data_IF_194955634887
#
_entry.id   IF_194955634887
#
_cell.length_a   1.000
_cell.length_b   1.000
_cell.length_c   1.000
_cell.angle_alpha   90.00
_cell.angle_beta   90.00
_cell.angle_gamma   90.00
#
_symmetry.space_group_name_H-M   'P 1'
#
loop_
_entity.id
_entity.type
_entity.pdbx_description
1 polymer ?
#
# COMPACT_ATOMS: atom_id res chain seq x y z
N UNK A 1 -12.81 -14.21 16.54
CA UNK A 1 -13.20 -13.68 14.82
C UNK A 1 -11.34 -13.90 13.70
N UNK A 2 -12.18 -14.51 12.89
CA UNK A 2 -11.25 -14.94 12.09
C UNK A 2 -10.28 -13.80 11.44
N UNK A 3 -9.60 -14.24 11.49
CA UNK A 3 -8.43 -13.38 11.00
C UNK A 3 -8.70 -13.36 9.50
N UNK A 4 -9.31 -12.81 8.60
CA UNK A 4 -9.32 -12.51 6.89
C UNK A 4 -7.77 -12.32 6.54
N UNK A 5 -6.87 -13.16 6.35
CA UNK A 5 -5.93 -12.75 5.60
C UNK A 5 -5.98 -11.94 4.45
N UNK A 6 -5.31 -11.20 4.29
CA UNK A 6 -5.33 -10.17 3.14
C UNK A 6 -4.39 -11.37 1.97
N UNK A 7 -5.21 -11.42 0.39
CA UNK A 7 -5.06 -12.37 -0.34
C UNK A 7 -4.31 -11.54 -1.23
N UNK A 8 -3.57 -12.26 -2.73
CA UNK A 8 -3.71 -11.23 -4.01
C UNK A 8 -5.08 -10.70 -4.26
N UNK A 9 -5.71 -11.51 -3.86
CA UNK A 9 -7.28 -11.28 -5.14
C UNK A 9 -7.99 -10.12 -4.47
N UNK A 10 -7.29 -9.33 -3.39
CA UNK A 10 -7.54 -8.59 -2.43
C UNK A 10 -7.30 -7.57 -3.50
N UNK A 11 -5.86 -7.71 -3.78
CA UNK A 11 -5.08 -6.36 -4.49
C UNK A 11 -5.15 -6.62 -6.27
N UNK A 12 -5.57 -7.55 -6.46
CA UNK A 12 -5.70 -7.93 -7.98
C UNK A 12 -6.55 -6.63 -8.88
N UNK A 13 -7.58 -6.13 -8.05
CA UNK A 13 -8.72 -5.36 -8.68
C UNK A 13 -7.64 -4.12 -8.74
N UNK A 14 -6.63 -3.62 -8.24
CA UNK A 14 -5.97 -2.41 -8.10
C UNK A 14 -4.66 -2.68 -8.69
N UNK A 15 -4.43 -3.75 -9.31
CA UNK A 15 -2.65 -4.16 -10.09
C UNK A 15 -2.87 -3.10 -11.06
N UNK A 16 -3.71 -2.94 -11.60
CA UNK A 16 -3.96 -1.30 -12.60
C UNK A 16 -3.06 -0.07 -11.95
N UNK A 17 -3.47 0.26 -11.29
CA UNK A 17 -2.99 1.49 -9.70
C UNK A 17 -1.19 1.28 -9.71
N UNK A 18 -1.29 -0.34 -9.67
CA UNK A 18 0.53 0.20 -9.15
C UNK A 18 1.52 -0.26 -10.07
N UNK A 19 0.93 -0.40 -11.45
CA UNK A 19 1.70 0.35 -12.45
C UNK A 19 1.69 1.54 -13.05
N UNK A 20 0.56 1.86 -12.41
CA UNK A 20 0.97 4.01 -13.34
C UNK A 20 2.35 4.30 -13.14
N UNK A 21 3.14 3.98 -11.46
CA UNK A 21 4.06 4.65 -11.39
C UNK A 21 5.35 3.32 -12.38
N UNK A 22 6.04 4.05 -13.23
CA UNK A 22 7.15 3.11 -13.63
C UNK A 22 8.15 2.61 -12.23
N UNK A 23 8.58 1.45 -12.39
CA UNK A 23 9.36 0.90 -11.28
C UNK A 23 10.37 1.48 -10.76
N UNK A 24 11.29 2.07 -11.49
CA UNK A 24 12.53 3.32 -11.43
C UNK A 24 12.10 4.32 -10.79
N UNK A 25 11.02 5.36 -11.01
CA UNK A 25 10.18 6.21 -9.99
C UNK A 25 9.74 5.89 -8.79
N UNK A 26 9.31 4.76 -8.21
CA UNK A 26 9.27 3.95 -7.23
C UNK A 26 10.58 3.61 -6.14
N UNK A 27 10.95 2.77 -7.26
CA UNK A 27 12.88 2.79 -6.43
C UNK A 27 13.07 3.88 -6.19
N UNK A 28 13.56 4.98 -6.42
CA UNK A 28 13.59 6.42 -6.26
C UNK A 28 12.92 7.26 -5.03
N UNK A 29 11.91 6.86 -5.42
CA UNK A 29 11.21 7.55 -4.02
C UNK A 29 11.48 6.86 -2.23
N UNK A 30 11.15 5.32 -2.52
CA UNK A 30 12.06 4.58 -1.55
C UNK A 30 13.72 4.80 -1.24
N UNK A 31 14.43 5.08 -2.08
CA UNK A 31 15.76 5.03 -1.25
C UNK A 31 15.99 6.59 -1.07
N UNK A 32 15.06 7.72 -1.59
CA UNK A 32 14.39 8.77 -0.63
C UNK A 32 14.04 8.65 0.28
N UNK A 33 13.43 7.70 0.60
CA UNK A 33 12.49 7.08 1.91
C UNK A 33 11.02 8.57 2.15
N UNK A 34 10.73 8.45 0.73
CA UNK A 34 9.42 9.74 0.57
C UNK A 34 8.07 9.51 0.87
N UNK A 35 7.67 10.32 2.02
CA UNK A 35 6.15 10.21 2.43
C UNK A 35 5.82 10.89 1.63
N UNK A 36 5.05 9.91 0.35
CA UNK A 36 3.84 9.92 -0.55
C UNK A 36 3.11 10.36 -0.06
N UNK A 37 2.75 9.96 1.25
CA UNK A 37 1.16 10.60 1.69
C UNK A 37 1.17 11.90 2.00
N UNK A 38 2.43 12.37 2.86
CA UNK A 38 1.67 13.74 2.82
C UNK A 38 2.19 14.64 1.46
N UNK A 39 3.42 14.29 1.17
CA UNK A 39 3.69 14.05 -0.63
C UNK A 39 2.43 14.69 -1.66
N UNK A 40 1.03 14.04 -1.75
CA UNK A 40 -0.21 13.68 -2.54
C UNK A 40 -1.09 13.61 -1.38
N UNK A 41 -0.92 14.26 -0.11
CA UNK A 41 -1.75 14.96 0.84
C UNK A 41 -3.02 15.47 0.25
N UNK A 42 -3.32 16.69 -0.36
CA UNK A 42 -4.21 17.13 -1.46
C UNK A 42 -5.26 15.70 -1.89
N UNK A 43 -4.65 15.28 -2.54
CA UNK A 43 -5.21 13.81 -3.23
C UNK A 43 -6.01 12.68 -2.79
N UNK A 44 -5.33 12.30 -1.92
CA UNK A 44 -5.33 11.71 -0.91
C UNK A 44 -7.05 12.04 -0.16
N UNK A 45 -6.95 13.00 0.68
CA UNK A 45 -7.73 13.19 1.32
C UNK A 45 -9.20 13.70 0.63
N UNK A 46 -8.66 14.22 -0.91
CA UNK A 46 -9.95 14.01 -1.70
C UNK A 46 -10.84 12.60 -2.27
N UNK A 47 -10.24 11.90 -2.26
CA UNK A 47 -10.33 10.65 -2.85
C UNK A 47 -10.84 9.53 -1.07
N UNK A 48 -10.31 9.95 0.32
CA UNK A 48 -10.92 9.75 1.08
C UNK A 48 -12.40 10.21 1.31
N UNK A 49 -12.74 11.22 0.96
CA UNK A 49 -13.87 11.56 1.55
C UNK A 49 -15.00 11.21 0.79
N UNK A 50 -14.98 10.43 -0.82
CA UNK A 50 -15.53 9.88 -1.38
C UNK A 50 -15.47 8.24 -1.41
N UNK A 51 -14.96 7.75 -0.51
CA UNK A 51 -14.83 6.10 0.21
C UNK A 51 -16.20 5.15 0.44
N UNK A 52 -16.64 5.08 -0.42
CA UNK A 52 -17.77 3.49 0.54
C UNK A 52 -17.74 3.05 1.73
N UNK A 53 -18.78 2.38 2.10
CA UNK A 53 -18.82 1.84 3.53
C UNK A 53 -18.08 1.01 3.08
N UNK A 54 -18.26 -0.23 2.22
CA UNK A 54 -16.86 -1.14 1.44
C UNK A 54 -15.31 -0.79 2.04
N UNK A 55 -15.51 0.10 1.19
CA UNK A 55 -14.03 0.55 0.60
C UNK A 55 -13.00 1.27 1.81
N UNK A 56 -14.04 1.99 3.13
CA UNK A 56 -13.17 2.36 3.99
C UNK A 56 -13.30 1.14 4.89
N UNK A 57 -14.15 0.29 4.96
CA UNK A 57 -13.56 -1.01 6.11
C UNK A 57 -12.06 -2.18 5.28
N UNK A 58 -11.99 -1.89 3.87
CA UNK A 58 -10.91 -2.41 3.42
C UNK A 58 -9.70 -2.22 3.55
N UNK A 59 -9.96 -0.51 3.39
CA UNK A 59 -9.01 -0.06 4.19
C UNK A 59 -8.41 0.03 5.25
N UNK A 60 -9.41 0.14 6.52
CA UNK A 60 -9.45 0.12 7.41
C UNK A 60 -8.40 -1.03 7.78
N UNK A 61 -8.98 -2.49 7.50
CA UNK A 61 -8.23 -3.51 7.44
C UNK A 61 -6.93 -3.68 7.40
N UNK A 62 -6.63 -3.40 5.70
CA UNK A 62 -5.13 -2.96 5.58
C UNK A 62 -4.44 -2.01 6.10
N UNK A 63 -4.42 -0.91 7.36
CA UNK A 63 -4.28 -0.50 7.99
C UNK A 63 -3.50 -0.88 8.87
N UNK A 64 -4.62 -1.73 9.56
CA UNK A 64 -4.40 -2.17 11.32
C UNK A 64 -3.20 -3.78 10.49
N UNK A 65 -3.50 -3.70 9.33
CA UNK A 65 -2.17 -5.19 8.62
C UNK A 65 -0.82 -4.96 9.40
N UNK A 66 -0.30 -5.86 10.13
CA UNK A 66 1.32 -5.50 10.24
C UNK A 66 2.20 -5.52 8.72
N UNK A 67 3.44 -4.76 9.10
CA UNK A 67 4.09 -4.02 7.93
C UNK A 67 4.30 -5.48 7.24
N UNK A 68 5.02 -6.55 8.03
CA UNK A 68 5.87 -7.59 7.53
C UNK A 68 4.47 -8.55 6.77
N UNK A 69 3.25 -8.77 7.18
CA UNK A 69 2.09 -9.43 6.24
C UNK A 69 1.61 -9.00 5.26
N UNK A 70 1.98 -7.40 5.01
CA UNK A 70 1.40 -6.43 3.73
C UNK A 70 2.93 -6.52 3.10
N UNK A 71 4.04 -6.39 3.84
CA UNK A 71 5.13 -6.99 2.49
C UNK A 71 5.40 -8.26 1.99
N UNK A 72 5.11 -9.24 2.84
CA UNK A 72 4.64 -11.36 2.12
C UNK A 72 3.71 -10.94 1.39
N UNK A 73 2.49 -10.17 1.60
CA UNK A 73 0.97 -10.31 0.70
C UNK A 73 1.95 -9.36 -0.76
N UNK A 74 2.67 -8.17 -0.32
CA UNK A 74 3.47 -8.09 -1.83
C UNK A 74 4.53 -8.73 -2.66
N UNK A 75 5.17 -9.54 -2.12
CA UNK A 75 5.85 -10.32 -2.22
C UNK A 75 5.21 -11.91 -3.29
N UNK A 76 4.16 -12.15 -2.50
CA UNK A 76 3.46 -13.23 -3.40
C UNK A 76 2.74 -12.50 -4.60
N UNK A 77 2.17 -11.31 -4.66
CA UNK A 77 1.65 -10.14 -5.83
C UNK A 77 2.81 -10.60 -6.65
N UNK A 78 3.99 -10.19 -5.96
CA UNK A 78 5.39 -10.44 -7.00
C UNK A 78 5.50 -11.96 -8.00
N UNK A 79 5.16 -13.12 -7.10
CA UNK A 79 5.51 -14.23 -7.94
C UNK A 79 4.68 -14.26 -8.76
N UNK A 80 3.67 -14.26 -8.62
CA UNK A 80 2.35 -13.98 -9.60
C UNK A 80 2.31 -13.79 -11.39
N UNK A 81 2.90 -11.95 -10.68
CA UNK A 81 3.15 -11.21 -11.88
C UNK A 81 4.12 -10.75 -12.12
N UNK A 82 4.98 -10.43 -11.91
CA UNK A 82 6.52 -10.50 -12.18
C UNK A 82 6.43 -9.03 -12.22
N UNK A 83 5.63 -8.06 -11.71
CA UNK A 83 5.58 -6.71 -11.43
C UNK A 83 6.64 -6.11 -10.42
N UNK A 84 7.85 -5.74 -10.63
CA UNK A 84 9.02 -5.05 -10.03
C UNK A 84 8.51 -3.92 -8.64
N UNK A 85 7.26 -3.68 -9.06
CA UNK A 85 6.58 -2.59 -8.19
C UNK A 85 5.92 -3.58 -6.88
N UNK A 86 5.70 -4.17 -7.01
CA UNK A 86 5.89 -5.81 -5.57
C UNK A 86 6.90 -5.67 -4.81
N UNK A 87 7.89 -6.52 -6.12
CA UNK A 87 9.03 -6.62 -5.43
C UNK A 87 9.91 -5.35 -4.65
N UNK A 88 9.74 -4.24 -4.89
CA UNK A 88 10.19 -3.33 -4.21
C UNK A 88 9.64 -3.13 -3.16
N UNK A 89 8.17 -2.63 -3.10
CA UNK A 89 7.60 -2.96 -1.55
C UNK A 89 7.48 -3.91 -0.47
N UNK A 90 7.76 -5.04 -1.05
CA UNK A 90 8.22 -6.64 -0.51
C UNK A 90 9.60 -6.39 -0.43
N UNK A 91 10.06 -5.99 -0.12
CA UNK A 91 11.91 -5.94 -0.10
C UNK A 91 11.68 -5.56 1.30
N UNK A 92 12.39 -6.34 2.85
CA UNK A 92 12.21 -5.93 3.65
C UNK A 92 13.20 -4.88 4.17
N UNK A 93 14.79 -4.66 3.21
CA UNK A 93 15.00 -3.41 3.57
C UNK A 93 13.99 -1.83 3.38
N UNK A 94 12.83 -2.46 2.94
CA UNK A 94 12.12 -0.89 2.46
C UNK A 94 11.04 -0.88 3.49
N UNK A 95 11.02 -1.81 4.46
CA UNK A 95 10.47 -1.55 5.60
C UNK A 95 9.61 -0.30 6.20
N UNK A 96 10.96 0.60 6.18
CA UNK A 96 10.44 2.10 6.84
C UNK A 96 10.14 2.84 6.12
N UNK A 97 9.94 2.41 4.88
CA UNK A 97 9.14 3.38 3.42
C UNK A 97 7.42 3.20 3.70
N UNK A 98 7.57 1.73 3.88
CA UNK A 98 6.44 1.50 3.25
C UNK A 98 5.50 1.80 5.01
N UNK A 99 6.12 1.41 6.16
CA UNK A 99 5.82 2.01 7.67
C UNK A 99 5.31 3.42 7.92
N UNK A 100 5.99 4.32 7.22
CA UNK A 100 6.13 5.57 7.66
C UNK A 100 4.87 5.70 6.34
N UNK A 101 4.53 5.54 5.66
CA UNK A 101 3.28 6.18 4.93
C UNK A 101 2.39 5.24 4.86
N UNK A 102 2.11 3.94 5.38
CA UNK A 102 0.85 3.41 6.12
C UNK A 102 0.66 4.55 7.59
N UNK A 103 1.86 4.88 8.53
CA UNK A 103 1.30 5.39 9.41
C UNK A 103 0.69 7.00 9.11
N UNK A 104 1.24 7.87 8.17
CA UNK A 104 0.92 8.78 8.10
C UNK A 104 -0.42 8.52 7.44
N UNK A 105 -0.56 7.82 6.21
CA UNK A 105 -2.17 7.46 6.01
C UNK A 105 -3.20 7.22 7.20
N UNK A 106 -2.82 6.28 8.19
CA UNK A 106 -3.52 6.22 9.23
C UNK A 106 -4.23 7.74 10.19
N UNK A 107 -2.90 8.72 10.07
CA UNK A 107 -3.40 9.72 10.50
C UNK A 107 -4.34 10.63 9.69
N UNK A 108 -4.59 10.26 8.77
CA UNK A 108 -5.84 10.67 7.61
C UNK A 108 -7.12 10.27 8.06
N UNK A 109 -6.80 9.70 8.14
CA UNK A 109 -8.41 8.52 8.17
C UNK A 109 -9.08 8.89 9.49
N UNK A 110 -9.97 9.89 9.82
CA UNK A 110 -11.03 9.86 10.97
C UNK A 110 -12.03 8.46 10.32
N UNK A 111 -11.86 7.49 10.80
CA UNK A 111 -12.84 6.74 11.12
C UNK A 111 -13.20 6.77 12.91
#
# INVERSE_FOLDING_TARGET
MTEEKLSYDDVKEYESLFTMAPSFVLNAMVKRNTNLVKKFQPSIVKYLKNLTPVEKEKLNHVLNADTESLQKLMFVSYKKTGKKQYYILANPENREFVRMNLDELKQLVEF
#
